data_IF_251300545863
#
_entry.id   IF_251300545863
#
_cell.length_a   1.000
_cell.length_b   1.000
_cell.length_c   1.000
_cell.angle_alpha   90.00
_cell.angle_beta   90.00
_cell.angle_gamma   90.00
#
_symmetry.space_group_name_H-M   'P 1'
#
loop_
_entity.id
_entity.type
_entity.pdbx_description
1 polymer ?
#
# COMPACT_ATOMS: atom_id res chain seq x y z
N UNK A 1 -10.47 -60.18 39.52
CA UNK A 1 -12.08 -60.33 38.58
C UNK A 1 -12.44 -58.68 38.32
N UNK A 2 -12.44 -57.61 37.47
CA UNK A 2 -12.34 -57.16 36.13
C UNK A 2 -13.95 -57.71 35.73
N UNK A 3 -14.85 -56.61 35.34
CA UNK A 3 -16.50 -56.10 34.57
C UNK A 3 -16.01 -54.98 34.22
N UNK A 4 -15.10 -54.99 32.65
CA UNK A 4 -16.16 -54.67 31.08
C UNK A 4 -17.18 -53.80 31.48
N UNK A 5 -17.03 -52.71 30.86
CA UNK A 5 -17.49 -51.88 30.47
C UNK A 5 -17.56 -51.81 29.09
N UNK A 6 -18.76 -51.67 28.23
CA UNK A 6 -18.77 -52.26 26.68
C UNK A 6 -18.90 -50.79 25.89
N UNK A 7 -18.54 -51.56 24.72
CA UNK A 7 -18.27 -50.66 23.01
C UNK A 7 -19.18 -49.69 23.28
N UNK A 8 -18.71 -48.28 22.61
CA UNK A 8 -19.63 -47.66 21.61
C UNK A 8 -18.69 -47.21 20.43
N UNK A 9 -19.30 -47.99 19.18
CA UNK A 9 -18.53 -47.38 18.50
C UNK A 9 -19.29 -46.31 17.44
N UNK A 10 -18.96 -45.35 17.31
CA UNK A 10 -19.48 -44.20 16.08
C UNK A 10 -19.22 -43.74 15.11
N UNK A 11 -19.53 -43.77 13.80
CA UNK A 11 -18.92 -43.92 12.61
C UNK A 11 -19.10 -42.80 11.79
N UNK A 12 -17.98 -42.96 10.90
CA UNK A 12 -17.33 -41.93 10.30
C UNK A 12 -17.95 -40.18 10.02
N UNK A 13 -17.61 -39.40 9.65
CA UNK A 13 -17.68 -38.94 8.44
C UNK A 13 -16.23 -37.68 7.86
N UNK A 14 -16.05 -38.49 6.66
CA UNK A 14 -15.24 -38.02 5.80
C UNK A 14 -15.70 -36.57 5.52
N UNK A 15 -15.57 -36.00 5.97
CA UNK A 15 -15.80 -34.25 5.75
C UNK A 15 -14.95 -33.33 5.27
N UNK A 16 -14.74 -33.36 4.12
CA UNK A 16 -14.03 -32.55 3.07
C UNK A 16 -13.95 -30.66 3.51
N UNK A 17 -13.27 -30.35 4.04
CA UNK A 17 -12.84 -28.90 3.96
C UNK A 17 -11.46 -28.28 2.87
N UNK A 18 -11.54 -28.51 1.83
CA UNK A 18 -10.88 -27.80 0.58
C UNK A 18 -11.21 -26.40 0.67
N UNK A 19 -11.13 -25.73 1.67
CA UNK A 19 -12.02 -24.38 1.45
C UNK A 19 -11.31 -23.35 1.56
N UNK A 20 -9.75 -22.92 1.24
CA UNK A 20 -8.85 -22.46 0.75
C UNK A 20 -8.46 -22.37 -0.61
N UNK A 21 -9.23 -22.78 -1.91
CA UNK A 21 -8.85 -22.84 -2.84
C UNK A 21 -10.27 -21.95 -3.64
N UNK A 22 -10.88 -20.85 -2.94
CA UNK A 22 -11.21 -19.91 -4.51
C UNK A 22 -9.98 -18.98 -4.41
N UNK A 23 -9.45 -18.79 -5.58
CA UNK A 23 -9.89 -18.72 -6.80
C UNK A 23 -10.09 -17.06 -7.41
N UNK A 24 -8.96 -16.71 -7.95
CA UNK A 24 -8.71 -15.98 -9.00
C UNK A 24 -8.52 -14.29 -7.98
N UNK A 25 -7.42 -14.02 -7.55
CA UNK A 25 -5.94 -12.83 -7.96
C UNK A 25 -5.28 -13.40 -7.79
N UNK A 26 -3.88 -13.36 -8.32
CA UNK A 26 -2.80 -13.38 -7.72
C UNK A 26 -2.48 -12.69 -6.47
N UNK A 27 -2.44 -13.35 -5.30
CA UNK A 27 -1.72 -12.59 -4.23
C UNK A 27 -0.70 -11.58 -4.25
N UNK A 28 -0.92 -10.55 -4.78
CA UNK A 28 -0.14 -9.08 -4.43
C UNK A 28 -0.23 -9.03 -3.27
N UNK A 29 1.18 -9.54 -2.51
CA UNK A 29 0.73 -9.00 -1.24
C UNK A 29 0.48 -7.72 -0.90
N UNK A 30 0.13 -6.89 0.24
CA UNK A 30 0.19 -5.32 0.51
C UNK A 30 1.15 -4.46 0.28
N UNK A 31 2.32 -5.01 0.15
CA UNK A 31 3.44 -4.43 -0.25
C UNK A 31 3.51 -4.54 -1.80
N UNK A 32 3.15 -5.12 -2.68
CA UNK A 32 3.58 -5.45 -4.19
C UNK A 32 1.92 -4.50 -4.84
N UNK A 33 1.77 -4.51 -4.10
CA UNK A 33 0.59 -3.37 -4.79
C UNK A 33 0.80 -1.88 -4.63
N UNK A 34 1.76 -1.54 -3.15
CA UNK A 34 1.73 -0.24 -3.01
C UNK A 34 3.26 0.00 -4.08
N UNK A 35 4.21 -0.99 -4.61
CA UNK A 35 5.04 -0.51 -5.09
C UNK A 35 5.18 -0.78 -6.45
N UNK A 36 4.14 -0.81 -7.20
CA UNK A 36 3.54 -1.29 -8.66
C UNK A 36 3.38 0.21 -9.37
N UNK A 37 3.48 0.39 -10.38
CA UNK A 37 3.41 1.87 -11.08
C UNK A 37 1.83 2.03 -11.74
N UNK A 38 0.99 2.89 -11.21
CA UNK A 38 -0.17 2.83 -11.09
C UNK A 38 -0.79 4.61 -10.80
N UNK A 39 -2.26 5.17 -10.54
CA UNK A 39 -2.82 5.66 -10.02
C UNK A 39 -2.86 5.33 -8.23
N UNK A 40 -2.59 6.61 -7.57
CA UNK A 40 -2.39 6.77 -6.20
C UNK A 40 -3.34 7.40 -5.65
N UNK A 41 -3.70 7.55 -4.42
CA UNK A 41 -4.50 8.65 -3.28
C UNK A 41 -3.74 9.01 -2.49
N UNK A 42 -3.45 10.54 -2.63
CA UNK A 42 -2.82 11.07 -1.29
C UNK A 42 -4.11 11.76 -0.52
N UNK A 43 -3.69 11.28 0.64
CA UNK A 43 -4.68 12.32 1.89
C UNK A 43 -4.03 12.74 3.00
N UNK A 44 -4.90 14.46 3.19
CA UNK A 44 -4.31 14.77 4.46
C UNK A 44 -5.18 14.37 5.72
N UNK A 45 -4.56 14.08 6.89
CA UNK A 45 -5.21 14.42 8.08
C UNK A 45 -6.17 13.25 7.95
N UNK A 46 -6.09 12.21 7.48
CA UNK A 46 -7.19 10.99 7.62
C UNK A 46 -8.51 10.96 6.36
N UNK A 47 -9.30 12.09 6.56
CA UNK A 47 -9.90 12.58 4.74
C UNK A 47 -9.94 14.26 4.35
N UNK A 48 -9.43 14.70 5.31
CA UNK A 48 -9.76 16.10 5.38
C UNK A 48 -9.81 17.06 4.25
N UNK A 49 -8.46 16.43 2.76
CA UNK A 49 -8.17 16.83 1.87
C UNK A 49 -7.86 15.53 1.28
N UNK A 50 -7.87 15.43 -0.24
CA UNK A 50 -7.08 14.32 -0.83
C UNK A 50 -7.21 14.52 -2.28
N UNK A 51 -6.10 14.07 -3.31
CA UNK A 51 -6.20 14.53 -4.38
C UNK A 51 -5.48 13.24 -4.83
N UNK A 52 -5.37 12.98 -6.21
CA UNK A 52 -4.68 11.66 -7.38
C UNK A 52 -3.15 11.63 -7.77
N UNK A 53 -2.32 11.08 -7.30
CA UNK A 53 -1.29 11.02 -7.92
C UNK A 53 -0.87 9.75 -8.49
N UNK A 54 -0.20 9.75 -10.03
CA UNK A 54 0.09 8.67 -10.70
C UNK A 54 2.08 8.55 -10.77
N UNK A 55 1.96 7.31 -10.40
CA UNK A 55 3.53 6.58 -10.31
C UNK A 55 3.76 6.14 -11.86
N UNK A 56 4.17 6.84 -12.72
CA UNK A 56 4.38 6.80 -14.37
C UNK A 56 5.95 5.19 -14.27
N UNK A 57 6.12 5.59 -15.54
CA UNK A 57 8.05 4.70 -15.72
C UNK A 57 8.86 4.93 -14.68
N UNK A 58 9.17 3.52 -14.30
CA UNK A 58 10.70 3.72 -14.05
C UNK A 58 11.68 4.77 -14.67
N UNK A 59 12.48 5.72 -14.35
CA UNK A 59 13.89 6.51 -15.51
C UNK A 59 15.05 6.31 -14.86
N UNK A 60 15.30 5.89 -13.77
CA UNK A 60 16.58 4.50 -13.36
C UNK A 60 16.24 4.28 -12.05
N UNK A 61 17.02 3.83 -11.27
CA UNK A 61 16.66 2.55 -10.35
C UNK A 61 16.22 3.35 -8.99
N UNK A 62 15.00 2.50 -8.77
CA UNK A 62 14.15 3.22 -7.58
C UNK A 62 13.54 4.43 -7.96
N UNK A 63 14.23 5.82 -9.06
CA UNK A 63 13.10 6.41 -9.37
C UNK A 63 11.93 6.42 -10.81
N UNK A 64 11.04 6.63 -10.43
CA UNK A 64 10.07 6.94 -11.34
C UNK A 64 9.44 8.39 -11.59
N UNK A 65 9.08 8.29 -12.84
CA UNK A 65 8.16 9.67 -13.20
C UNK A 65 7.10 10.08 -12.71
N UNK A 66 6.51 10.83 -11.73
CA UNK A 66 5.38 11.28 -11.03
C UNK A 66 4.46 11.94 -11.73
N UNK A 67 3.17 12.13 -11.57
CA UNK A 67 2.75 12.83 -12.27
C UNK A 67 1.22 13.62 -10.86
N UNK A 68 1.14 14.86 -10.47
CA UNK A 68 0.15 15.55 -8.85
C UNK A 68 -0.71 16.18 -10.05
N UNK A 69 -1.68 15.96 -9.54
CA UNK A 69 -3.18 16.65 -10.15
C UNK A 69 -2.76 18.11 -9.71
N UNK A 70 -3.68 18.89 -10.11
CA UNK A 70 -3.43 20.76 -10.06
C UNK A 70 -4.12 20.97 -8.46
N UNK A 71 -4.85 20.23 -7.84
CA UNK A 71 -5.64 20.08 -6.84
C UNK A 71 -4.57 19.74 -5.45
N UNK A 72 -3.50 19.07 -5.51
CA UNK A 72 -2.82 18.59 -4.37
C UNK A 72 -2.16 19.49 -3.88
N UNK A 73 -2.36 21.25 -3.81
CA UNK A 73 -1.77 21.77 -3.41
C UNK A 73 -2.92 22.82 -2.38
N UNK A 74 -4.04 21.87 -2.32
CA UNK A 74 -4.76 21.72 -1.19
C UNK A 74 -4.34 20.55 -0.19
N UNK A 75 -3.90 19.30 -0.52
CA UNK A 75 -2.88 18.65 0.24
C UNK A 75 -1.84 19.52 1.23
N UNK A 76 -1.55 19.69 0.58
CA UNK A 76 0.45 19.94 0.71
C UNK A 76 0.76 21.06 -0.02
N UNK A 77 0.69 22.25 0.16
CA UNK A 77 1.10 23.31 -0.65
C UNK A 77 2.71 22.94 -0.94
N UNK A 78 2.63 23.32 -2.42
CA UNK A 78 4.09 23.02 -2.78
C UNK A 78 4.28 21.76 -3.80
N UNK A 79 3.56 20.52 -3.13
CA UNK A 79 3.60 18.98 -4.21
C UNK A 79 3.45 19.34 -5.37
N UNK A 80 2.48 20.04 -5.63
CA UNK A 80 2.13 19.88 -7.15
C UNK A 80 3.47 20.31 -8.27
N UNK A 81 4.69 20.89 -7.42
CA UNK A 81 5.90 20.61 -8.50
C UNK A 81 6.71 19.45 -8.36
N UNK A 82 6.37 18.30 -7.28
CA UNK A 82 6.93 17.25 -7.31
C UNK A 82 6.88 16.34 -8.97
N UNK A 83 7.73 15.54 -9.81
CA UNK A 83 8.12 15.11 -10.48
C UNK A 83 7.93 13.90 -10.94
N UNK A 84 8.77 13.09 -9.42
CA UNK A 84 9.98 12.30 -9.65
C UNK A 84 9.21 11.73 -7.73
N UNK A 85 9.34 10.22 -8.00
CA UNK A 85 9.06 9.44 -7.36
C UNK A 85 10.22 8.50 -7.06
N UNK A 86 10.67 8.43 -5.92
CA UNK A 86 11.85 7.63 -5.29
C UNK A 86 11.64 6.57 -4.66
N UNK A 87 11.61 5.27 -4.72
CA UNK A 87 11.53 4.13 -3.92
C UNK A 87 13.31 3.88 -3.36
N UNK A 88 13.51 3.73 -1.87
CA UNK A 88 14.82 4.11 -1.60
C UNK A 88 14.94 2.36 -1.35
N UNK A 89 16.09 1.91 -1.02
CA UNK A 89 16.18 0.22 -0.38
C UNK A 89 15.44 -0.21 0.78
N UNK A 90 15.31 0.95 1.59
CA UNK A 90 14.90 1.03 2.95
C UNK A 90 13.48 1.27 2.93
N UNK A 91 12.64 0.57 1.50
CA UNK A 91 11.37 1.01 1.66
C UNK A 91 10.65 2.49 1.71
N UNK A 92 11.10 3.44 1.84
CA UNK A 92 11.47 4.64 2.22
C UNK A 92 10.76 5.36 0.78
N UNK A 93 9.60 5.92 0.56
CA UNK A 93 9.32 6.78 -0.88
C UNK A 93 9.70 8.57 -0.59
N UNK A 94 9.97 8.86 -1.60
CA UNK A 94 10.22 10.62 -1.60
C UNK A 94 9.78 10.90 -2.74
N UNK A 95 9.02 11.97 -2.16
CA UNK A 95 8.60 13.03 -3.67
C UNK A 95 9.29 14.00 -3.97
N UNK A 96 9.85 14.41 -5.00
CA UNK A 96 10.71 15.45 -5.23
C UNK A 96 10.56 15.85 -6.88
N UNK A 97 11.20 17.54 -7.14
CA UNK A 97 10.85 18.12 -8.10
C UNK A 97 11.84 18.11 -9.06
N UNK A 98 12.94 17.38 -8.29
CA UNK A 98 14.65 17.10 -9.44
C UNK A 98 14.67 15.94 -9.43
N UNK A 99 14.28 14.80 -8.48
CA UNK A 99 14.63 13.38 -8.37
C UNK A 99 16.18 13.21 -7.05
N UNK A 100 15.91 14.10 -6.54
CA UNK A 100 16.92 14.27 -5.33
C UNK A 100 16.50 15.21 -3.85
N UNK A 101 16.08 16.03 -4.13
CA UNK A 101 15.60 17.06 -2.43
C UNK A 101 14.05 16.61 -2.45
N UNK A 102 13.94 15.98 -1.21
CA UNK A 102 12.19 15.59 -1.32
C UNK A 102 11.70 16.97 -0.39
N UNK A 103 10.56 16.64 -1.34
CA UNK A 103 9.47 17.75 -1.15
C UNK A 103 8.34 17.31 0.35
N UNK A 104 8.14 15.90 0.30
CA UNK A 104 7.65 14.83 1.18
C UNK A 104 8.62 13.24 1.10
N UNK A 105 8.60 13.00 2.09
CA UNK A 105 9.15 11.52 2.67
C UNK A 105 8.30 10.61 3.49
N UNK A 106 7.57 9.41 3.16
CA UNK A 106 6.87 8.71 3.50
C UNK A 106 7.72 7.14 4.00
N UNK A 107 6.94 6.66 4.98
CA UNK A 107 7.72 5.22 5.49
C UNK A 107 6.21 4.21 5.04
N UNK A 108 6.51 3.26 5.26
CA UNK A 108 5.57 1.92 4.87
C UNK A 108 4.72 1.85 6.12
N UNK A 109 3.34 2.14 5.93
CA UNK A 109 2.41 2.32 7.06
C UNK A 109 1.98 0.80 6.97
N UNK A 110 1.01 0.54 7.97
CA UNK A 110 0.60 -0.82 9.10
C UNK A 110 -0.53 -1.21 8.01
N UNK A 111 -0.68 -1.70 6.94
CA UNK A 111 -1.11 -1.72 6.31
C UNK A 111 -0.70 -1.89 4.39
N UNK A 112 -1.49 -1.04 3.51
CA UNK A 112 -1.28 -1.10 2.21
C UNK A 112 -0.43 0.15 1.91
N UNK A 113 0.16 0.64 1.82
CA UNK A 113 0.98 2.13 0.95
C UNK A 113 1.85 2.40 2.33
N UNK A 114 1.34 4.13 2.93
CA UNK A 114 2.59 4.60 3.14
C UNK A 114 1.91 5.80 3.64
N UNK A 115 2.48 6.71 4.69
CA UNK A 115 2.85 7.58 5.75
C UNK A 115 3.65 8.54 5.36
N UNK A 116 3.50 9.94 5.72
CA UNK A 116 4.58 11.10 5.66
C UNK A 116 5.12 10.71 6.92
N UNK A 117 6.90 11.13 7.27
CA UNK A 117 6.80 11.47 8.62
C UNK A 117 7.96 12.99 8.18
N UNK A 118 7.56 13.13 6.80
CA UNK A 118 8.54 14.69 6.54
C UNK A 118 7.91 15.05 5.36
N UNK A 119 7.00 16.72 5.55
CA UNK A 119 6.87 17.28 6.76
C UNK A 119 6.18 16.51 7.72
N UNK A 120 6.51 16.77 9.14
CA UNK A 120 5.09 16.47 10.01
C UNK A 120 4.05 16.60 9.55
N UNK A 121 3.28 17.87 9.28
CA UNK A 121 2.76 18.05 9.22
C UNK A 121 2.49 18.47 7.77
N UNK A 122 0.81 18.58 7.04
CA UNK A 122 -0.32 17.56 7.60
C UNK A 122 0.05 16.08 7.51
N UNK A 123 -0.12 15.03 8.36
CA UNK A 123 0.14 13.77 8.06
C UNK A 123 -0.88 13.42 6.68
N UNK A 124 -0.05 12.57 6.12
CA UNK A 124 -0.20 12.44 4.56
C UNK A 124 -0.64 10.83 3.97
N UNK A 125 -0.96 10.61 4.45
CA UNK A 125 -1.63 8.63 3.64
C UNK A 125 -1.35 8.69 2.16
N UNK A 126 -0.76 7.56 1.62
CA UNK A 126 -0.31 7.38 0.07
C UNK A 126 -0.97 5.87 0.04
N UNK A 127 -1.96 5.90 -0.83
CA UNK A 127 -2.23 4.35 -0.87
C UNK A 127 -2.65 4.31 -2.55
N UNK A 128 -2.32 2.80 -3.23
CA UNK A 128 -2.94 2.89 -4.43
C UNK A 128 -4.49 2.53 -4.72
N UNK A 129 -5.39 3.24 -5.56
CA UNK A 129 -5.74 3.97 -6.22
C UNK A 129 -7.04 2.23 -5.99
N UNK A 130 -7.40 1.35 -5.67
CA UNK A 130 -8.42 0.16 -5.49
C UNK A 130 -9.68 0.71 -6.45
N UNK A 131 -9.41 -0.39 -7.45
CA UNK A 131 -10.83 -0.66 -8.90
C UNK A 131 -11.91 -0.72 -8.13
#
# INVERSE_FOLDING_TARGET
MKALAALIAAVALFGSIQLFYSGGSEGRTADESAQSPGDYRLVANGDEASCAVKRGSQVAHGLSLLTVTANCRQVLPGIERAKFWREQDDGTVTFSANGIDPIVTFGVADGEGYESYAPALPLLSLAAKSD
#
